data_IF_734032314983
#
_entry.id   IF_734032314983
#
_cell.length_a   1.000
_cell.length_b   1.000
_cell.length_c   1.000
_cell.angle_alpha   90.00
_cell.angle_beta   90.00
_cell.angle_gamma   90.00
#
_symmetry.space_group_name_H-M   'P 1'
#
loop_
_entity.id
_entity.type
_entity.pdbx_description
1 polymer ?
#
# COMPACT_ATOMS: atom_id res chain seq x y z
N UNK A 1 12.72 18.07 69.83
CA UNK A 1 13.63 17.41 68.79
C UNK A 1 13.29 15.64 67.87
N UNK A 2 12.54 16.14 67.03
CA UNK A 2 12.40 15.17 65.40
C UNK A 2 13.32 15.07 64.54
N UNK A 3 13.61 13.91 64.63
CA UNK A 3 14.59 13.43 63.89
C UNK A 3 14.19 13.27 62.15
N UNK A 4 14.23 14.01 61.14
CA UNK A 4 13.82 14.00 59.70
C UNK A 4 15.51 12.78 59.47
N UNK A 5 15.18 11.47 58.71
CA UNK A 5 16.07 11.47 58.23
C UNK A 5 15.86 11.27 56.71
N UNK A 6 16.39 12.22 55.92
CA UNK A 6 16.57 12.27 54.37
C UNK A 6 17.43 10.91 54.11
N UNK A 7 17.09 9.76 53.63
CA UNK A 7 17.83 9.27 52.78
C UNK A 7 17.74 9.30 51.54
N UNK A 8 18.52 9.80 50.69
CA UNK A 8 19.21 10.37 49.77
C UNK A 8 19.76 8.60 48.48
N UNK A 9 18.82 8.50 48.28
CA UNK A 9 18.92 7.45 47.22
C UNK A 9 19.44 7.86 45.97
N UNK A 10 20.64 8.07 46.01
CA UNK A 10 21.29 8.42 44.17
C UNK A 10 21.15 6.81 43.66
N UNK A 11 20.52 7.17 43.01
CA UNK A 11 20.32 6.11 41.60
C UNK A 11 20.74 6.84 40.81
N UNK A 12 22.46 6.20 40.93
CA UNK A 12 23.16 6.36 39.83
C UNK A 12 22.62 5.56 38.82
N UNK A 13 21.55 6.06 37.51
CA UNK A 13 21.69 5.11 36.35
C UNK A 13 22.70 5.54 35.15
N UNK A 14 23.40 4.12 35.72
CA UNK A 14 24.13 3.70 34.69
C UNK A 14 23.31 3.62 33.02
N UNK A 15 24.14 4.74 32.67
CA UNK A 15 23.83 4.98 31.02
C UNK A 15 24.17 3.21 30.19
N UNK A 16 23.64 1.93 30.35
CA UNK A 16 24.31 0.89 29.57
C UNK A 16 24.62 1.87 27.75
N UNK A 17 25.58 1.48 27.50
CA UNK A 17 25.88 2.03 26.48
C UNK A 17 25.22 1.37 25.36
N UNK A 18 24.53 1.81 24.31
CA UNK A 18 23.80 0.55 23.07
C UNK A 18 24.93 -0.49 23.18
N UNK A 19 25.01 -1.65 22.96
CA UNK A 19 25.91 -2.52 22.08
C UNK A 19 26.03 -2.09 20.63
N UNK A 20 27.29 -1.25 20.31
CA UNK A 20 27.30 -1.10 19.10
C UNK A 20 26.78 -2.14 17.87
N UNK A 21 25.74 -1.72 16.99
CA UNK A 21 25.51 -2.29 16.13
C UNK A 21 26.67 -2.57 14.48
N UNK A 22 26.90 -4.36 14.30
CA UNK A 22 27.87 -4.49 13.65
C UNK A 22 27.22 -3.46 11.70
N UNK A 23 28.29 -2.92 11.45
CA UNK A 23 28.38 -2.60 10.53
C UNK A 23 28.97 -3.43 9.42
N UNK A 24 28.61 -4.05 8.37
CA UNK A 24 29.16 -5.07 7.58
C UNK A 24 29.03 -4.74 6.26
N UNK A 25 30.31 -4.61 5.68
CA UNK A 25 30.67 -4.60 3.80
C UNK A 25 31.21 -6.23 3.52
N UNK A 26 30.19 -6.95 2.65
CA UNK A 26 30.52 -7.87 1.92
C UNK A 26 30.99 -8.40 0.41
N UNK A 27 31.26 -9.51 0.38
CA UNK A 27 31.70 -9.63 -1.09
C UNK A 27 30.10 -10.01 -1.33
N UNK A 28 29.87 -9.32 -3.15
CA UNK A 28 28.55 -9.65 -3.88
C UNK A 28 28.13 -11.06 -3.80
N UNK A 29 27.88 -12.06 -3.07
CA UNK A 29 27.67 -13.23 -3.07
C UNK A 29 26.82 -13.82 -2.04
N UNK A 30 25.93 -14.70 -2.11
CA UNK A 30 24.51 -15.07 -1.46
C UNK A 30 25.14 -15.45 -0.63
N UNK A 31 26.68 -16.26 -0.53
CA UNK A 31 27.04 -17.05 0.69
C UNK A 31 27.39 -15.77 1.57
N UNK A 32 27.98 -14.86 0.97
CA UNK A 32 28.26 -14.06 2.22
C UNK A 32 27.34 -13.16 2.92
N UNK A 33 26.28 -12.75 1.67
CA UNK A 33 24.71 -12.16 2.41
C UNK A 33 24.20 -13.16 3.56
N UNK A 34 24.44 -14.37 3.42
CA UNK A 34 23.83 -15.10 4.33
C UNK A 34 23.94 -15.38 5.94
N UNK A 35 25.85 -15.04 5.64
CA UNK A 35 26.42 -15.08 6.81
C UNK A 35 26.18 -13.86 7.73
N UNK A 36 26.59 -12.70 6.75
CA UNK A 36 26.28 -11.36 7.33
C UNK A 36 24.91 -10.99 8.03
N UNK A 37 23.73 -11.44 7.40
CA UNK A 37 21.97 -11.55 7.97
C UNK A 37 22.38 -12.36 9.19
N UNK A 38 23.25 -13.63 9.29
CA UNK A 38 23.06 -14.44 10.73
C UNK A 38 23.86 -13.40 11.88
N UNK A 39 24.89 -13.12 11.02
CA UNK A 39 25.79 -11.90 12.52
C UNK A 39 24.80 -10.76 12.62
N UNK A 40 24.38 -9.94 12.08
CA UNK A 40 23.51 -8.78 12.37
C UNK A 40 22.35 -9.28 12.89
N UNK A 41 21.69 -10.80 12.55
CA UNK A 41 21.11 -10.53 13.58
C UNK A 41 21.09 -11.21 14.89
N UNK A 42 22.09 -11.99 15.22
CA UNK A 42 23.01 -12.48 16.31
C UNK A 42 22.94 -11.62 17.27
N UNK A 43 23.08 -9.82 16.84
CA UNK A 43 24.11 -8.98 17.42
C UNK A 43 22.19 -8.23 17.68
N UNK A 44 21.28 -8.64 17.45
CA UNK A 44 20.49 -7.84 17.52
C UNK A 44 19.82 -6.59 16.62
N UNK A 45 20.37 -6.68 15.11
CA UNK A 45 20.49 -5.84 14.29
C UNK A 45 21.77 -5.06 13.39
N UNK A 46 21.74 -4.55 12.56
CA UNK A 46 23.03 -3.94 12.00
C UNK A 46 23.04 -3.32 10.67
N UNK A 47 23.62 -3.48 10.07
CA UNK A 47 23.59 -3.12 8.36
C UNK A 47 24.39 -3.74 7.78
N UNK A 48 23.98 -3.63 6.80
CA UNK A 48 24.47 -4.85 5.26
C UNK A 48 24.95 -3.80 3.95
N UNK A 49 26.29 -3.99 3.90
CA UNK A 49 26.37 -3.12 2.48
C UNK A 49 27.18 -3.96 1.29
N UNK A 50 27.27 -3.51 0.36
CA UNK A 50 28.44 -4.67 -0.44
C UNK A 50 29.99 -3.58 -1.24
N UNK A 51 31.26 -4.39 -0.82
CA UNK A 51 32.27 -3.99 -0.85
C UNK A 51 32.63 -3.19 -2.48
N UNK A 52 31.46 -3.87 -3.72
CA UNK A 52 31.81 -3.33 -5.26
C UNK A 52 30.80 -2.95 -5.58
N UNK A 53 30.96 -2.55 -6.70
CA UNK A 53 29.73 -1.60 -7.51
C UNK A 53 29.22 -2.86 -8.91
N UNK A 54 28.23 -2.18 -9.45
CA UNK A 54 27.40 -3.11 -11.12
C UNK A 54 27.85 -4.65 -10.24
N UNK A 55 26.97 -4.96 -9.07
CA UNK A 55 27.04 -6.54 -9.17
C UNK A 55 26.18 -7.31 -9.34
N UNK A 56 26.03 -7.88 -9.82
CA UNK A 56 25.09 -9.23 -9.86
C UNK A 56 25.24 -10.54 -8.73
N UNK A 57 24.18 -10.49 -7.73
CA UNK A 57 24.24 -11.56 -6.92
C UNK A 57 23.04 -12.37 -7.21
N UNK A 58 23.37 -13.78 -7.05
CA UNK A 58 22.66 -15.03 -7.91
C UNK A 58 22.04 -15.35 -6.51
N UNK A 59 20.47 -15.56 -6.58
CA UNK A 59 19.96 -16.08 -5.89
C UNK A 59 19.68 -17.09 -5.95
N UNK A 60 19.70 -18.26 -5.67
CA UNK A 60 18.75 -19.29 -5.65
C UNK A 60 17.63 -20.13 -4.71
N UNK A 61 17.57 -19.55 -3.33
CA UNK A 61 16.72 -19.57 -2.13
C UNK A 61 17.06 -18.86 -1.92
N UNK A 62 15.38 -18.69 -1.01
CA UNK A 62 14.69 -17.72 -0.43
C UNK A 62 15.59 -17.45 1.11
N UNK A 63 15.57 -15.97 1.22
CA UNK A 63 16.33 -15.98 2.20
C UNK A 63 15.57 -14.98 3.47
N UNK A 64 16.07 -15.50 4.59
CA UNK A 64 15.33 -14.85 5.80
C UNK A 64 15.77 -14.25 6.62
N UNK A 65 14.88 -13.06 7.36
CA UNK A 65 15.19 -11.85 7.82
C UNK A 65 14.60 -11.57 9.18
N UNK A 66 15.35 -12.62 9.79
CA UNK A 66 14.33 -12.98 11.30
C UNK A 66 15.10 -11.54 12.58
N UNK A 67 14.49 -10.66 12.36
CA UNK A 67 15.49 -9.90 13.84
C UNK A 67 14.38 -8.63 13.52
N UNK A 68 15.26 -7.59 14.32
CA UNK A 68 14.58 -6.02 14.50
C UNK A 68 16.04 -5.15 14.28
N UNK A 69 15.65 -4.12 13.46
CA UNK A 69 17.01 -3.06 13.29
C UNK A 69 17.90 -3.59 12.24
N UNK A 70 17.53 -4.55 11.71
CA UNK A 70 18.41 -4.52 10.64
C UNK A 70 18.28 -4.20 8.89
N UNK A 71 19.50 -3.66 8.41
CA UNK A 71 19.39 -2.64 7.34
C UNK A 71 20.22 -3.00 6.28
N UNK A 72 19.60 -3.54 5.12
CA UNK A 72 20.08 -3.87 3.83
C UNK A 72 20.19 -2.86 3.01
N UNK A 73 21.55 -2.59 2.44
CA UNK A 73 21.44 -1.52 1.70
C UNK A 73 22.24 -1.63 1.06
N UNK A 74 21.87 -1.35 -0.52
CA UNK A 74 22.75 -1.16 -1.85
C UNK A 74 23.68 0.00 -1.85
N UNK A 75 23.20 0.97 -1.24
CA UNK A 75 23.72 2.33 -1.33
C UNK A 75 23.90 2.61 -2.95
N UNK A 76 24.31 3.48 -3.10
CA UNK A 76 24.72 4.01 -4.78
C UNK A 76 25.07 3.03 -5.54
N UNK A 77 25.88 1.70 -4.92
CA UNK A 77 26.28 0.81 -6.17
C UNK A 77 25.64 0.04 -7.23
N UNK A 78 24.39 0.15 -7.21
CA UNK A 78 24.08 -0.49 -8.25
C UNK A 78 23.55 -1.90 -7.77
N UNK A 79 23.93 -2.36 -7.15
CA UNK A 79 23.42 -3.73 -6.71
C UNK A 79 21.77 -4.59 -7.13
N UNK A 80 21.71 -5.58 -7.90
CA UNK A 80 21.16 -6.13 -8.34
C UNK A 80 21.04 -7.76 -7.99
N UNK A 81 20.12 -8.34 -7.06
CA UNK A 81 19.65 -9.68 -6.83
C UNK A 81 18.85 -10.05 -8.29
N UNK A 82 19.86 -11.42 -8.45
CA UNK A 82 18.90 -12.23 -9.69
C UNK A 82 18.52 -13.24 -9.27
N UNK A 83 17.63 -13.77 -9.44
CA UNK A 83 16.77 -15.04 -9.56
C UNK A 83 17.45 -16.20 -10.34
N UNK A 84 18.24 -17.06 -9.84
CA UNK A 84 18.46 -18.62 -10.23
C UNK A 84 17.91 -19.73 -10.07
N UNK A 85 17.22 -19.90 -8.93
CA UNK A 85 16.64 -20.60 -8.45
C UNK A 85 15.54 -21.26 -9.13
N UNK A 86 14.89 -22.58 -8.58
CA UNK A 86 14.53 -23.40 -9.48
C UNK A 86 12.97 -23.50 -9.62
N UNK A 87 11.93 -22.25 -9.18
CA UNK A 87 10.91 -22.11 -9.47
C UNK A 87 10.98 -21.26 -10.18
N UNK A 88 9.17 -21.13 -11.19
CA UNK A 88 9.81 -20.73 -12.42
C UNK A 88 8.95 -19.61 -12.25
N UNK A 89 9.07 -18.63 -13.01
CA UNK A 89 7.90 -17.28 -13.33
C UNK A 89 6.72 -17.67 -13.66
N UNK A 90 6.35 -18.46 -12.66
CA UNK A 90 4.71 -18.45 -13.78
C UNK A 90 3.69 -18.55 -12.31
N UNK A 91 2.35 -18.16 -12.56
CA UNK A 91 0.90 -17.98 -11.62
C UNK A 91 1.08 -18.94 -11.03
N UNK A 92 1.74 -19.59 -10.22
CA UNK A 92 1.62 -20.58 -9.28
C UNK A 92 1.90 -20.53 -8.04
N UNK A 93 0.39 -19.99 -7.02
CA UNK A 93 0.49 -19.83 -5.94
C UNK A 93 1.83 -20.88 -4.86
N UNK A 94 2.47 -19.70 -4.41
CA UNK A 94 3.03 -20.34 -3.02
C UNK A 94 4.89 -20.82 -3.67
N UNK A 95 4.81 -19.93 -4.55
CA UNK A 95 6.40 -19.62 -4.74
C UNK A 95 6.98 -19.05 -4.14
N UNK A 96 8.80 -19.16 -3.57
CA UNK A 96 9.40 -18.74 -2.33
C UNK A 96 9.58 -17.12 -2.61
N UNK A 97 9.51 -16.67 -1.62
CA UNK A 97 10.22 -14.69 -1.93
C UNK A 97 11.25 -14.95 -1.83
N UNK A 98 12.02 -13.63 -2.41
CA UNK A 98 13.05 -13.35 -2.12
C UNK A 98 13.63 -13.45 -1.14
N UNK A 99 12.62 -12.63 0.27
CA UNK A 99 12.84 -12.69 1.07
C UNK A 99 11.66 -12.36 2.22
N UNK A 100 11.74 -12.78 3.39
CA UNK A 100 10.79 -13.25 4.44
C UNK A 100 11.06 -11.97 5.79
N UNK A 101 10.37 -10.98 5.69
CA UNK A 101 10.85 -10.31 6.85
C UNK A 101 9.91 -10.36 8.38
N UNK A 102 10.23 -10.89 9.18
CA UNK A 102 9.93 -11.20 10.58
C UNK A 102 10.35 -10.02 12.07
N UNK A 103 10.31 -9.31 11.93
CA UNK A 103 10.48 -8.39 13.17
C UNK A 103 10.16 -6.49 12.84
N UNK A 104 11.19 -5.82 13.48
CA UNK A 104 10.55 -4.54 13.79
C UNK A 104 11.63 -3.51 13.04
N UNK A 105 11.52 -2.29 12.70
CA UNK A 105 12.63 -1.38 12.34
C UNK A 105 13.53 -1.65 11.34
N UNK A 106 12.80 -3.01 10.57
CA UNK A 106 13.94 -3.29 9.19
C UNK A 106 13.60 -2.27 8.28
N UNK A 107 15.12 -2.19 7.83
CA UNK A 107 15.14 -1.37 6.18
C UNK A 107 16.04 -2.39 4.88
N UNK A 108 14.70 -2.68 4.08
CA UNK A 108 15.90 -2.82 2.79
C UNK A 108 15.79 -1.82 1.45
N UNK A 109 16.33 -1.66 1.02
CA UNK A 109 16.63 -0.62 -0.26
C UNK A 109 18.05 -0.61 -1.12
N UNK A 110 17.80 -0.02 -1.84
CA UNK A 110 18.92 0.46 -3.19
C UNK A 110 19.02 -0.57 -4.00
N UNK A 111 18.19 -1.04 -4.60
CA UNK A 111 18.76 -2.37 -5.03
C UNK A 111 17.71 -2.84 -6.38
N UNK A 112 18.09 -3.71 -7.39
CA UNK A 112 17.22 -4.47 -8.30
C UNK A 112 17.11 -5.48 -7.85
N UNK A 113 15.75 -6.10 -7.66
CA UNK A 113 15.34 -7.61 -8.19
C UNK A 113 14.50 -8.07 -8.80
N UNK A 114 15.41 -8.55 -10.19
CA UNK A 114 15.89 -9.13 -11.29
C UNK A 114 15.30 -10.28 -11.71
N UNK A 115 13.99 -10.90 -12.03
CA UNK A 115 13.64 -12.50 -12.31
C UNK A 115 13.22 -13.46 -11.41
N UNK A 116 12.70 -12.45 -10.16
CA UNK A 116 12.28 -13.24 -9.01
C UNK A 116 10.86 -13.90 -9.27
N UNK A 117 9.82 -15.00 -9.17
CA UNK A 117 9.05 -15.35 -8.92
C UNK A 117 8.15 -14.70 -8.14
N UNK A 118 8.54 -14.26 -6.96
CA UNK A 118 7.85 -13.83 -5.94
C UNK A 118 8.68 -12.88 -5.23
N UNK A 119 8.62 -11.29 -4.51
CA UNK A 119 9.13 -10.18 -4.25
C UNK A 119 9.74 -10.55 -2.75
N UNK A 120 9.25 -9.62 -2.10
CA UNK A 120 9.92 -8.77 -0.24
C UNK A 120 8.45 -9.09 0.41
N UNK A 121 8.58 -10.03 1.42
CA UNK A 121 7.64 -10.83 2.09
C UNK A 121 7.34 -10.17 3.68
N UNK A 122 7.08 -9.23 3.84
CA UNK A 122 6.85 -8.31 5.16
C UNK A 122 5.96 -9.24 5.84
N UNK A 123 6.01 -10.25 6.44
CA UNK A 123 5.00 -11.22 7.26
C UNK A 123 4.69 -10.70 8.84
N UNK A 124 5.39 -10.28 9.27
CA UNK A 124 5.06 -9.20 11.05
C UNK A 124 6.07 -8.58 11.56
N UNK A 125 5.73 -7.56 11.90
CA UNK A 125 5.91 -6.84 13.28
C UNK A 125 5.77 -5.45 12.66
N UNK A 126 6.72 -4.65 13.40
CA UNK A 126 5.90 -2.84 13.01
C UNK A 126 7.38 -2.21 12.48
N UNK A 127 6.94 -1.16 12.12
CA UNK A 127 7.98 -0.22 11.74
C UNK A 127 8.79 -0.28 10.35
N UNK A 128 8.53 -1.20 9.32
CA UNK A 128 9.66 -1.78 8.22
C UNK A 128 9.21 -0.85 6.95
N UNK A 129 10.69 -0.47 6.62
CA UNK A 129 11.14 -0.11 5.32
C UNK A 129 10.87 -0.91 3.98
N UNK A 130 10.56 -0.62 2.75
CA UNK A 130 11.25 -0.90 1.67
C UNK A 130 11.34 0.39 1.13
N UNK A 131 12.38 0.77 0.30
CA UNK A 131 13.12 1.90 -0.02
C UNK A 131 14.24 1.43 -1.84
N UNK A 132 13.83 2.69 -2.71
CA UNK A 132 14.09 2.22 -3.20
C UNK A 132 14.76 1.16 -4.00
N UNK A 133 14.15 0.41 -4.07
CA UNK A 133 13.70 -0.85 -4.95
C UNK A 133 12.88 -0.52 -6.11
N UNK A 134 13.71 -1.59 -7.21
CA UNK A 134 13.45 -1.31 -8.70
C UNK A 134 13.12 -3.16 -8.52
N UNK A 135 11.49 -3.27 -9.28
CA UNK A 135 11.45 -5.06 -9.88
C UNK A 135 10.90 -4.71 -11.02
N UNK A 136 12.12 -5.11 -12.01
CA UNK A 136 11.95 -4.72 -13.43
C UNK A 136 10.67 -6.04 -14.27
N UNK A 137 10.76 -7.30 -13.30
CA UNK A 137 9.78 -8.27 -13.35
C UNK A 137 9.46 -9.00 -12.63
N UNK A 138 8.66 -9.05 -12.24
CA UNK A 138 7.91 -10.07 -10.95
C UNK A 138 6.39 -10.56 -11.43
N UNK A 139 6.57 -12.53 -11.35
CA UNK A 139 5.43 -13.18 -11.73
C UNK A 139 3.92 -13.02 -10.56
N UNK A 140 4.48 -13.36 -8.97
CA UNK A 140 3.60 -13.10 -8.40
C UNK A 140 3.28 -12.09 -7.65
N UNK A 141 3.43 -11.19 -6.44
CA UNK A 141 4.01 -10.36 -5.98
C UNK A 141 5.20 -10.13 -5.59
N UNK A 142 5.30 -8.38 -5.88
CA UNK A 142 6.57 -7.69 -5.65
C UNK A 142 6.86 -7.69 -4.30
N UNK A 143 5.91 -7.14 -3.47
CA UNK A 143 5.96 -7.02 -2.19
C UNK A 143 4.40 -7.73 -1.58
N UNK A 144 4.62 -8.55 -0.43
CA UNK A 144 3.60 -8.22 0.52
C UNK A 144 3.84 -8.17 1.34
N UNK A 145 2.84 -6.97 2.29
CA UNK A 145 2.58 -7.13 3.71
C UNK A 145 1.72 -7.77 4.37
N UNK A 146 1.68 -8.65 5.38
CA UNK A 146 0.70 -9.32 6.11
C UNK A 146 0.44 -10.59 5.63
N UNK A 147 1.33 -11.10 5.65
CA UNK A 147 0.97 -12.74 4.31
C UNK A 147 0.74 -13.91 5.58
N UNK A 148 -0.31 -15.07 5.23
CA UNK A 148 0.21 -16.08 5.88
C UNK A 148 -0.69 -16.21 7.49
N UNK A 149 -1.80 -15.45 7.51
CA UNK A 149 -2.24 -15.46 8.82
C UNK A 149 -0.80 -14.47 9.99
N UNK A 150 -0.06 -13.70 9.29
CA UNK A 150 0.44 -12.71 10.07
C UNK A 150 0.20 -10.99 9.72
N UNK A 151 0.63 -10.33 10.81
CA UNK A 151 0.26 -8.82 10.77
C UNK A 151 1.29 -8.45 10.85
N UNK A 152 1.73 -7.20 9.92
CA UNK A 152 2.51 -6.49 10.12
C UNK A 152 2.00 -5.01 9.87
N UNK A 153 2.48 -3.88 10.50
CA UNK A 153 1.75 -2.62 10.74
C UNK A 153 2.79 -1.59 10.41
N UNK A 154 2.22 -0.13 10.03
CA UNK A 154 3.08 0.79 9.66
C UNK A 154 4.40 0.56 8.91
N UNK A 155 3.93 -0.24 7.77
CA UNK A 155 5.06 -0.79 6.58
C UNK A 155 5.07 0.81 6.00
N UNK A 156 6.37 0.57 5.53
CA UNK A 156 6.67 2.52 4.66
C UNK A 156 6.85 1.33 3.40
N UNK A 157 6.66 1.58 1.76
CA UNK A 157 7.13 1.32 1.08
C UNK A 157 7.16 2.78 0.03
N UNK A 158 8.42 2.90 -0.10
CA UNK A 158 8.70 4.27 -0.86
C UNK A 158 9.76 4.28 -2.05
N UNK A 159 8.95 5.02 -3.10
CA UNK A 159 10.45 5.46 -3.66
C UNK A 159 10.73 4.31 -4.66
N UNK A 160 9.63 3.05 -4.65
CA UNK A 160 10.24 1.91 -5.61
C UNK A 160 9.60 2.04 -6.90
N UNK A 161 10.12 1.13 -7.91
CA UNK A 161 9.97 1.07 -9.27
C UNK A 161 9.00 -0.18 -9.37
N UNK A 162 8.33 -0.39 -10.17
CA UNK A 162 7.08 -1.80 -10.43
C UNK A 162 7.14 -1.57 -12.29
N UNK A 163 7.64 -2.75 -12.78
CA UNK A 163 7.49 -3.03 -13.80
C UNK A 163 6.87 -4.14 -14.33
N UNK A 164 5.93 -4.56 -15.32
CA UNK A 164 5.34 -5.85 -15.67
C UNK A 164 5.08 -6.79 -14.53
N UNK A 165 4.49 -6.45 -13.52
CA UNK A 165 3.99 -7.50 -12.61
C UNK A 165 3.28 -8.25 -12.86
N UNK A 166 3.11 -9.64 -13.62
CA UNK A 166 2.04 -10.09 -13.85
C UNK A 166 0.75 -10.82 -12.80
N UNK A 167 0.99 -10.53 -12.05
CA UNK A 167 -0.41 -10.44 -11.07
C UNK A 167 -0.10 -9.40 -9.92
N UNK A 168 0.05 -8.89 -8.88
CA UNK A 168 0.58 -7.69 -7.79
C UNK A 168 1.38 -7.40 -7.71
N UNK A 169 1.41 -5.85 -8.34
CA UNK A 169 2.94 -5.56 -7.34
C UNK A 169 2.80 -5.26 -5.83
N UNK A 170 2.43 -4.30 -5.16
CA UNK A 170 2.13 -4.56 -3.70
C UNK A 170 0.42 -5.39 -3.13
N UNK A 171 0.99 -6.31 -2.64
CA UNK A 171 -0.07 -7.33 -1.67
C UNK A 171 -0.70 -6.70 -0.28
N UNK A 172 -1.40 -6.42 0.11
CA UNK A 172 -1.62 -6.21 1.76
C UNK A 172 -2.48 -7.19 1.77
N UNK A 173 -2.58 -7.98 2.61
CA UNK A 173 -3.64 -9.58 3.07
C UNK A 173 -3.82 -9.34 4.20
N UNK A 174 -4.62 -9.87 5.00
CA UNK A 174 -5.12 -10.32 6.19
C UNK A 174 -5.17 -8.82 7.42
N UNK A 175 -5.21 -7.74 6.66
CA UNK A 175 -4.97 -6.57 7.51
C UNK A 175 -3.97 -5.77 7.43
N UNK A 176 -3.54 -4.96 9.10
CA UNK A 176 -2.16 -4.38 9.35
C UNK A 176 -2.40 -2.89 8.53
N UNK A 177 -1.53 -2.35 8.52
CA UNK A 177 -1.31 -1.05 8.31
C UNK A 177 0.11 -0.95 7.20
N UNK A 178 0.01 -0.39 5.84
CA UNK A 178 1.16 0.22 4.83
C UNK A 178 0.77 2.23 4.48
N UNK A 179 2.21 2.54 4.47
CA UNK A 179 1.88 3.59 3.62
C UNK A 179 2.55 3.37 2.28
N UNK A 180 2.02 3.44 1.11
CA UNK A 180 2.53 3.43 -0.39
C UNK A 180 2.83 4.58 -0.69
N UNK A 181 4.37 5.06 -1.35
CA UNK A 181 4.39 6.33 -1.32
C UNK A 181 5.33 7.01 -2.26
N UNK A 182 5.51 7.86 -3.43
CA UNK A 182 6.19 8.21 -4.49
C UNK A 182 6.84 6.95 -5.15
N UNK A 183 5.86 5.88 -5.25
CA UNK A 183 6.37 4.69 -6.07
C UNK A 183 5.67 4.92 -7.75
N UNK A 184 6.25 4.43 -8.55
CA UNK A 184 6.13 4.12 -10.21
C UNK A 184 5.77 3.11 -10.43
N UNK A 185 4.32 2.61 -11.15
CA UNK A 185 4.09 1.41 -11.45
C UNK A 185 3.56 1.54 -12.95
N UNK A 186 4.43 0.35 -14.13
CA UNK A 186 3.89 0.62 -15.05
C UNK A 186 3.79 -1.02 -15.66
N UNK A 187 2.80 -1.10 -16.44
CA UNK A 187 1.99 -2.42 -16.96
C UNK A 187 1.71 -3.55 -15.87
N UNK A 188 2.02 -3.13 -14.57
CA UNK A 188 1.33 -4.00 -13.30
C UNK A 188 -0.44 -4.20 -13.47
N UNK A 189 -0.43 -5.44 -13.41
CA UNK A 189 -1.71 -5.84 -13.84
C UNK A 189 -2.64 -5.81 -12.45
N UNK A 190 -2.02 -5.54 -11.24
CA UNK A 190 -2.13 -5.18 -9.97
C UNK A 190 -1.99 -4.44 -8.86
N UNK A 191 -1.26 -2.83 -9.50
CA UNK A 191 -0.60 -2.52 -8.96
C UNK A 191 -0.51 -2.45 -7.48
N UNK A 192 -1.63 -1.87 -6.57
CA UNK A 192 -1.85 -2.03 -5.32
C UNK A 192 -3.37 -2.75 -4.86
N UNK A 193 -3.01 -3.90 -4.48
CA UNK A 193 -4.05 -4.80 -4.02
C UNK A 193 -4.21 -4.76 -2.60
N UNK A 194 -5.21 -4.51 -1.78
CA UNK A 194 -5.60 -4.46 -0.71
C UNK A 194 -6.77 -5.54 -0.05
N UNK A 195 -6.74 -6.39 0.58
CA UNK A 195 -7.59 -7.14 1.05
C UNK A 195 -7.62 -8.21 2.22
N UNK A 196 -8.73 -8.58 3.07
CA UNK A 196 -8.96 -9.04 4.30
C UNK A 196 -9.99 -8.40 5.42
N UNK A 197 -10.31 -8.35 6.40
CA UNK A 197 -11.11 -8.36 7.39
C UNK A 197 -10.95 -6.93 7.84
N UNK A 198 -9.50 -6.53 8.24
CA UNK A 198 -9.37 -4.88 8.33
C UNK A 198 -7.93 -4.66 7.69
N UNK A 199 -8.15 -2.88 8.26
CA UNK A 199 -6.63 -2.22 7.99
C UNK A 199 -6.85 -0.82 7.57
N UNK A 200 -5.41 0.04 7.76
CA UNK A 200 -5.51 0.92 7.42
C UNK A 200 -4.34 1.56 6.28
N UNK A 201 -4.82 2.04 5.32
CA UNK A 201 -3.87 2.12 4.25
C UNK A 201 -3.63 3.31 3.77
N UNK A 202 -2.23 3.75 3.50
CA UNK A 202 -2.58 5.47 2.95
C UNK A 202 -1.55 4.91 1.42
N UNK A 203 -1.78 5.43 0.46
CA UNK A 203 -1.79 5.55 -1.00
C UNK A 203 -1.41 6.71 -1.63
N UNK A 204 -0.01 7.60 -1.55
CA UNK A 204 0.24 9.28 -1.79
C UNK A 204 1.32 9.17 -2.79
N UNK A 205 0.75 10.06 -3.98
CA UNK A 205 2.20 10.59 -4.73
C UNK A 205 2.68 9.59 -5.61
N UNK A 206 2.08 8.88 -5.87
CA UNK A 206 2.27 7.18 -6.74
C UNK A 206 2.00 7.41 -8.58
N UNK A 207 2.24 7.47 -9.16
CA UNK A 207 2.22 7.15 -10.74
C UNK A 207 1.70 6.06 -11.04
N UNK A 208 0.78 5.41 -11.72
CA UNK A 208 0.31 4.23 -12.29
C UNK A 208 0.14 4.56 -13.94
N UNK A 209 1.02 3.65 -14.28
CA UNK A 209 0.77 4.13 -16.14
C UNK A 209 0.74 2.69 -16.49
N UNK A 210 0.19 2.74 -17.87
CA UNK A 210 -0.04 1.62 -19.19
C UNK A 210 -1.15 0.20 -18.56
N UNK A 211 -1.08 -0.85 -18.79
CA UNK A 211 -1.79 -2.04 -18.92
C UNK A 211 -1.98 -2.35 -17.24
N UNK A 212 -2.90 -1.66 -17.01
CA UNK A 212 -3.15 -2.29 -15.42
C UNK A 212 -4.61 -2.47 -15.51
N UNK A 213 -5.42 -3.11 -14.22
CA UNK A 213 -6.53 -3.01 -13.76
C UNK A 213 -6.66 -1.75 -12.54
N UNK A 214 -5.49 -1.27 -12.21
CA UNK A 214 -5.76 -0.24 -11.21
C UNK A 214 -5.57 -0.40 -9.77
N UNK A 215 -5.56 0.63 -8.93
CA UNK A 215 -5.88 0.01 -7.21
C UNK A 215 -6.98 -0.86 -6.80
N UNK A 216 -6.33 -1.52 -5.93
CA UNK A 216 -8.32 -2.48 -5.33
C UNK A 216 -8.18 -2.41 -4.33
N UNK A 217 -9.26 -1.96 -3.07
CA UNK A 217 -9.09 -2.20 -2.17
C UNK A 217 -10.72 -2.73 -1.56
N UNK A 218 -10.24 -3.64 -1.01
CA UNK A 218 -11.38 -5.19 -0.43
C UNK A 218 -12.13 -4.95 1.35
N UNK A 219 -12.89 -4.59 2.00
CA UNK A 219 -12.80 -4.31 3.16
C UNK A 219 -13.85 -5.76 3.50
N UNK A 220 -13.36 -6.66 4.39
CA UNK A 220 -14.12 -7.35 5.39
C UNK A 220 -14.86 -6.60 5.97
N UNK A 221 -15.50 -7.99 6.57
CA UNK A 221 -16.73 -7.16 7.90
C UNK A 221 -16.03 -6.33 9.50
N UNK A 222 -14.90 -6.23 9.27
CA UNK A 222 -13.95 -5.42 10.46
C UNK A 222 -14.20 -4.10 9.73
N UNK A 223 -14.42 -3.71 8.74
CA UNK A 223 -13.88 -2.18 7.98
C UNK A 223 -12.57 -2.12 7.89
N UNK A 224 -12.46 -1.58 6.46
CA UNK A 224 -10.72 -0.84 6.16
C UNK A 224 -10.99 0.36 5.90
N UNK A 225 -10.05 1.18 6.22
CA UNK A 225 -10.10 2.73 5.88
C UNK A 225 -8.56 2.75 4.97
N UNK A 226 -8.43 3.61 3.67
CA UNK A 226 -7.92 3.95 2.68
C UNK A 226 -7.98 5.67 2.72
N UNK A 227 -6.78 6.19 2.84
CA UNK A 227 -6.29 7.71 2.17
C UNK A 227 -5.68 7.66 1.01
N UNK A 228 -6.37 7.99 0.16
CA UNK A 228 -5.84 7.74 -1.56
C UNK A 228 -5.78 9.08 -2.10
N UNK A 229 -4.25 9.99 -2.01
CA UNK A 229 -4.00 10.95 -1.86
C UNK A 229 -3.09 11.58 -3.00
N UNK A 230 -2.94 12.57 -4.18
CA UNK A 230 -2.25 12.83 -5.06
C UNK A 230 -1.76 12.42 -6.28
N UNK A 231 -2.12 10.81 -6.37
CA UNK A 231 -1.59 10.19 -7.19
C UNK A 231 -2.24 10.36 -8.44
N UNK A 232 -1.31 9.64 -9.74
CA UNK A 232 -1.95 9.84 -10.70
C UNK A 232 -1.94 8.75 -11.42
N UNK A 233 -2.78 8.38 -12.09
CA UNK A 233 -3.71 7.14 -12.75
C UNK A 233 -3.76 7.06 -14.04
N UNK A 234 -3.26 6.66 -15.28
CA UNK A 234 -3.54 6.29 -16.63
C UNK A 234 -3.73 5.00 -17.62
N UNK A 235 -4.22 5.41 -18.08
CA UNK A 235 -4.62 3.77 -19.36
C UNK A 235 -4.80 2.92 -18.17
N UNK A 236 -5.10 2.81 -17.05
CA UNK A 236 -5.91 1.76 -16.28
C UNK A 236 -7.55 1.37 -16.57
N UNK A 237 -7.50 0.12 -16.14
CA UNK A 237 -9.18 -0.20 -16.58
C UNK A 237 -9.98 0.44 -15.24
N UNK A 238 -9.37 0.39 -14.25
CA UNK A 238 -9.78 1.30 -13.41
C UNK A 238 -9.23 2.29 -12.71
N UNK A 239 -9.71 3.24 -12.44
CA UNK A 239 -9.06 4.20 -12.01
C UNK A 239 -8.89 3.95 -10.21
N UNK A 240 -9.55 3.62 -9.74
CA UNK A 240 -9.67 2.97 -8.41
C UNK A 240 -10.73 1.63 -8.34
N UNK A 241 -10.41 0.58 -7.92
CA UNK A 241 -11.91 0.23 -6.93
C UNK A 241 -11.94 -0.10 -5.72
N UNK A 242 -13.44 0.08 -5.06
CA UNK A 242 -13.23 0.29 -3.21
C UNK A 242 -14.54 -0.45 -3.43
N UNK A 243 -14.89 -1.93 -2.15
CA UNK A 243 -15.80 -2.65 -2.38
C UNK A 243 -15.79 -3.24 -0.83
N UNK A 244 -16.88 -4.16 -0.69
CA UNK A 244 -16.70 -4.57 0.74
C UNK A 244 -17.16 -3.31 1.51
N UNK A 245 -16.74 -3.59 2.89
CA UNK A 245 -16.70 -2.19 4.20
C UNK A 245 -15.50 -1.40 3.96
N UNK A 246 -15.08 -1.13 2.90
CA UNK A 246 -14.08 -0.10 2.68
C UNK A 246 -14.53 1.10 3.00
N UNK A 247 -13.75 2.21 3.85
CA UNK A 247 -13.91 3.61 4.34
C UNK A 247 -13.06 4.21 3.21
N UNK A 248 -13.11 5.08 2.55
CA UNK A 248 -12.51 5.71 1.92
C UNK A 248 -12.19 7.09 1.60
N UNK A 249 -10.99 8.06 1.68
CA UNK A 249 -11.01 9.09 1.17
C UNK A 249 -10.34 9.67 0.18
N UNK A 250 -10.93 9.95 -1.54
CA UNK A 250 -9.86 10.14 -2.39
C UNK A 250 -9.62 11.58 -2.44
N UNK A 251 -8.42 12.18 -2.54
CA UNK A 251 -8.00 13.82 -2.77
C UNK A 251 -6.97 13.81 -3.95
N UNK A 252 -7.47 15.02 -4.63
CA UNK A 252 -5.81 15.56 -5.39
C UNK A 252 -5.73 14.49 -6.17
N UNK A 253 -6.44 13.33 -6.56
CA UNK A 253 -5.87 12.75 -7.15
C UNK A 253 -6.23 12.69 -8.89
N UNK A 254 -5.58 11.99 -10.30
CA UNK A 254 -6.31 12.53 -11.49
C UNK A 254 -6.37 10.86 -11.97
N UNK A 255 -7.99 10.66 -12.25
CA UNK A 255 -7.53 9.29 -13.25
C UNK A 255 -8.24 9.72 -14.70
N UNK A 256 -7.41 9.05 -15.34
CA UNK A 256 -7.98 9.18 -16.73
C UNK A 256 -7.57 7.26 -17.04
N UNK A 257 -8.70 7.11 -17.24
CA UNK A 257 -8.42 5.36 -17.15
C UNK A 257 -8.52 4.95 -18.49
N UNK A 258 -8.39 3.94 -19.01
CA UNK A 258 -8.52 3.78 -20.82
C UNK A 258 -9.64 4.26 -21.21
N UNK A 259 -9.60 4.56 -22.16
CA UNK A 259 -10.78 5.35 -22.92
C UNK A 259 -11.70 4.16 -24.01
N UNK A 260 -11.00 3.33 -23.68
CA UNK A 260 -12.00 2.05 -24.62
C UNK A 260 -13.18 1.52 -23.80
N UNK A 261 -12.34 0.87 -22.20
CA UNK A 261 -13.09 0.04 -21.86
C UNK A 261 -13.10 0.38 -19.84
N UNK A 262 -12.31 1.70 -19.86
CA UNK A 262 -12.11 1.81 -18.13
C UNK A 262 -13.16 2.72 -17.82
N UNK A 263 -13.16 2.51 -16.44
CA UNK A 263 -13.45 3.36 -15.04
C UNK A 263 -13.12 4.11 -14.49
N UNK A 264 -13.33 5.59 -13.95
CA UNK A 264 -12.26 6.44 -13.39
C UNK A 264 -12.42 6.26 -11.81
N UNK A 265 -13.87 5.90 -11.33
CA UNK A 265 -13.80 5.72 -10.23
C UNK A 265 -14.98 4.70 -9.89
N UNK A 266 -14.70 3.38 -9.01
CA UNK A 266 -15.63 2.73 -9.04
C UNK A 266 -15.64 1.91 -7.64
N UNK A 267 -17.15 2.36 -7.12
CA UNK A 267 -17.30 1.73 -5.59
C UNK A 267 -18.92 1.17 -5.49
N UNK A 268 -18.27 0.17 -4.84
CA UNK A 268 -19.62 -0.99 -4.80
C UNK A 268 -19.67 -1.71 -3.42
N UNK A 269 -21.04 -2.24 -3.55
CA UNK A 269 -21.02 -2.93 -2.18
C UNK A 269 -21.63 -2.46 -1.04
N UNK A 270 -20.55 -2.04 0.27
CA UNK A 270 -20.94 -1.56 1.27
C UNK A 270 -19.96 -0.71 1.68
N UNK A 271 -19.45 -0.13 0.25
CA UNK A 271 -17.99 0.66 0.43
C UNK A 271 -18.70 1.94 0.59
N UNK A 272 -17.47 3.14 1.49
CA UNK A 272 -18.36 4.41 2.11
C UNK A 272 -17.39 5.44 1.41
N UNK A 273 -17.25 6.51 0.50
CA UNK A 273 -16.42 7.10 0.14
C UNK A 273 -16.40 8.48 0.30
N UNK A 274 -15.57 9.35 0.60
CA UNK A 274 -15.60 10.71 -0.19
C UNK A 274 -14.58 11.32 -0.81
N UNK A 275 -14.56 11.49 -2.24
CA UNK A 275 -14.06 12.71 -3.25
C UNK A 275 -14.02 13.96 -2.63
N UNK A 276 -12.62 14.73 -3.04
CA UNK A 276 -12.38 15.85 -2.60
C UNK A 276 -11.40 16.20 -4.13
N UNK A 277 -11.20 17.47 -4.36
CA UNK A 277 -10.21 17.95 -5.42
C UNK A 277 -9.85 17.01 -6.59
N UNK A 278 -10.19 15.82 -6.72
CA UNK A 278 -10.14 14.84 -8.14
C UNK A 278 -10.59 15.59 -9.43
N UNK A 279 -9.39 14.93 -10.51
CA UNK A 279 -9.68 14.90 -11.90
C UNK A 279 -10.17 13.77 -12.39
N UNK A 280 -11.30 13.30 -12.74
CA UNK A 280 -11.90 11.92 -13.43
C UNK A 280 -12.44 12.15 -15.02
N UNK A 281 -11.80 11.80 -15.55
CA UNK A 281 -11.71 12.08 -17.06
C UNK A 281 -11.66 11.15 -18.28
N UNK A 282 -12.33 11.06 -19.69
CA UNK A 282 -12.25 10.59 -20.41
C UNK A 282 -12.86 8.49 -20.07
N UNK A 283 -13.48 8.15 -19.04
CA UNK A 283 -13.73 7.18 -18.60
C UNK A 283 -15.15 6.46 -19.25
N UNK A 284 -14.66 5.40 -20.05
CA UNK A 284 -15.87 4.95 -21.33
C UNK A 284 -16.68 4.51 -20.51
N UNK A 285 -16.55 3.88 -19.32
CA UNK A 285 -18.04 3.26 -18.45
C UNK A 285 -18.52 4.09 -17.42
N UNK A 286 -17.92 5.09 -17.15
CA UNK A 286 -18.49 6.18 -16.12
C UNK A 286 -17.16 6.90 -15.42
N UNK A 287 -17.46 7.95 -15.26
CA UNK A 287 -16.88 8.76 -14.28
C UNK A 287 -16.56 8.30 -13.00
N UNK A 288 -17.76 8.78 -12.02
CA UNK A 288 -17.60 7.89 -10.89
C UNK A 288 -18.72 7.06 -11.03
N UNK A 289 -19.14 5.53 -10.42
CA UNK A 289 -19.59 4.69 -10.41
C UNK A 289 -19.82 3.99 -9.08
N UNK A 290 -21.06 4.40 -8.63
CA UNK A 290 -21.53 4.06 -7.48
C UNK A 290 -22.80 2.50 -7.10
N UNK A 291 -22.29 1.58 -6.94
CA UNK A 291 -23.35 0.39 -7.07
C UNK A 291 -23.95 0.15 -5.59
N UNK A 292 -25.11 -1.20 -5.25
CA UNK A 292 -25.05 -1.80 -4.46
C UNK A 292 -25.61 -1.10 -3.51
N UNK A 293 -25.23 -0.92 -2.41
CA UNK A 293 -25.51 0.07 -0.73
C UNK A 293 -23.97 0.70 -0.72
N UNK A 294 -23.65 0.78 -1.47
CA UNK A 294 -22.11 1.88 -1.72
C UNK A 294 -22.83 3.26 -1.13
N UNK A 295 -22.00 3.89 -0.57
CA UNK A 295 -22.22 5.15 -0.03
C UNK A 295 -20.98 6.43 -0.54
N UNK A 296 -21.40 7.33 -1.53
CA UNK A 296 -20.37 8.40 -1.64
C UNK A 296 -20.62 9.58 -1.60
N UNK A 297 -19.98 10.51 -1.25
CA UNK A 297 -19.80 12.32 -0.95
C UNK A 297 -19.00 12.79 -1.86
N UNK A 298 -19.29 13.63 -3.05
CA UNK A 298 -18.46 14.08 -3.75
C UNK A 298 -19.06 15.55 -3.81
N UNK A 299 -19.73 15.95 -2.69
CA UNK A 299 -19.21 17.60 -1.90
C UNK A 299 -20.49 18.09 -1.47
N UNK A 300 -20.57 18.36 -0.26
CA UNK A 300 -21.76 19.04 0.54
C UNK A 300 -22.79 17.73 0.82
N UNK A 301 -22.41 16.46 0.80
CA UNK A 301 -23.11 15.35 1.28
C UNK A 301 -22.85 15.12 2.94
N UNK A 302 -23.10 13.92 3.27
CA UNK A 302 -22.47 13.64 4.65
C UNK A 302 -22.39 12.08 4.53
N UNK A 303 -21.34 11.48 4.44
CA UNK A 303 -21.19 10.13 4.43
C UNK A 303 -19.77 9.89 5.14
N UNK A 304 -20.79 8.96 6.21
CA UNK A 304 -19.64 8.73 7.36
C UNK A 304 -18.52 7.95 7.60
N UNK A 305 -17.16 8.02 7.53
CA UNK A 305 -16.19 7.76 7.59
C UNK A 305 -15.68 7.29 8.90
N UNK A 306 -15.41 6.50 9.34
CA UNK A 306 -14.62 6.23 10.30
C UNK A 306 -15.05 6.83 11.47
N UNK A 307 -16.17 7.25 11.74
CA UNK A 307 -16.94 7.94 12.29
C UNK A 307 -16.86 9.26 12.81
N UNK A 308 -16.06 10.08 11.49
CA UNK A 308 -15.56 11.36 10.58
C UNK A 308 -17.19 11.41 10.06
N UNK A 309 -17.92 12.27 9.97
CA UNK A 309 -19.23 13.02 9.68
C UNK A 309 -18.96 14.11 8.55
N UNK A 310 -17.68 14.55 8.45
CA UNK A 310 -16.88 16.11 7.96
C UNK A 310 -18.06 15.64 6.21
N UNK A 311 -18.26 16.88 5.45
CA UNK A 311 -18.69 16.77 4.32
C UNK A 311 -17.25 16.83 3.34
N UNK A 312 -17.31 16.36 2.15
CA UNK A 312 -16.63 16.34 1.32
C UNK A 312 -16.52 18.06 0.77
N UNK A 313 -16.10 18.51 0.58
CA UNK A 313 -15.71 20.34 -0.19
C UNK A 313 -16.21 20.33 -1.10
N UNK A 314 -16.26 18.80 -2.09
CA UNK A 314 -16.17 18.97 -3.40
C UNK A 314 -14.94 19.44 -4.11
N UNK A 315 -14.85 20.67 -5.46
CA UNK A 315 -13.79 20.37 -5.92
C UNK A 315 -13.35 19.57 -7.20
N UNK A 316 -14.40 18.84 -7.19
CA UNK A 316 -13.48 17.53 -8.32
C UNK A 316 -14.09 18.11 -9.52
N UNK A 317 -13.58 17.51 -10.68
CA UNK A 317 -13.51 17.58 -11.96
C UNK A 317 -13.91 17.02 -12.33
N UNK A 318 -14.88 16.39 -13.13
CA UNK A 318 -15.72 15.45 -13.48
C UNK A 318 -16.09 15.77 -15.34
N UNK A 319 -15.25 15.60 -16.24
CA UNK A 319 -15.38 15.83 -17.68
C UNK A 319 -15.51 14.73 -18.93
N UNK A 320 -15.95 14.27 -19.32
CA UNK A 320 -15.73 13.41 -21.17
C UNK A 320 -15.88 11.80 -20.73
N UNK A 321 -16.56 11.69 -19.64
CA UNK A 321 -17.06 10.55 -19.03
C UNK A 321 -18.20 9.85 -20.01
N UNK A 322 -18.28 8.61 -20.07
CA UNK A 322 -19.73 8.11 -21.09
C UNK A 322 -20.17 6.54 -19.78
N UNK A 323 -20.96 6.80 -19.75
CA UNK A 323 -22.23 7.67 -20.70
C UNK A 323 -22.38 8.33 -19.96
N UNK A 324 -21.90 9.01 -18.44
CA UNK A 324 -21.52 10.24 -17.56
C UNK A 324 -20.92 10.06 -17.05
N UNK A 325 -20.66 11.16 -15.91
CA UNK A 325 -19.46 11.51 -15.52
C UNK A 325 -20.04 11.07 -14.20
N UNK A 326 -21.28 11.12 -13.40
CA UNK A 326 -21.53 10.20 -12.03
C UNK A 326 -23.15 8.67 -12.63
N UNK A 327 -22.48 7.48 -12.13
CA UNK A 327 -23.73 6.82 -12.48
C UNK A 327 -23.80 6.60 -10.71
N UNK A 328 -24.55 6.84 -10.47
CA UNK A 328 -25.67 6.33 -9.21
C UNK A 328 -26.42 5.30 -9.41
N UNK A 329 -26.39 3.66 -9.23
CA UNK A 329 -27.08 2.94 -9.42
C UNK A 329 -27.75 2.26 -8.06
N UNK A 330 -27.66 3.26 -6.63
CA UNK A 330 -27.94 3.09 -5.82
C UNK A 330 -29.90 4.10 -5.39
N UNK A 331 -30.37 3.31 -4.17
CA UNK A 331 -31.37 4.38 -4.01
C UNK A 331 -31.11 5.32 -3.13
N UNK A 332 -29.98 5.60 -2.82
CA UNK A 332 -28.88 6.83 -2.09
C UNK A 332 -29.31 8.19 -2.94
N UNK A 333 -29.54 9.44 -2.53
CA UNK A 333 -29.29 10.30 -3.05
C UNK A 333 -27.69 10.70 -3.04
N UNK A 334 -26.81 11.10 -4.19
CA UNK A 334 -25.41 11.40 -3.80
C UNK A 334 -25.62 12.37 -3.90
N UNK A 335 -25.13 13.79 -3.04
CA UNK A 335 -24.25 14.58 -3.08
C UNK A 335 -23.16 15.05 -4.22
N UNK A 336 -23.01 15.86 -5.18
CA UNK A 336 -22.36 16.24 -5.29
C UNK A 336 -22.13 17.95 -5.79
N UNK A 337 -21.88 18.38 -4.81
CA UNK A 337 -22.08 19.97 -4.93
C UNK A 337 -20.71 20.53 -4.84
N UNK A 338 -20.24 21.59 -5.78
CA UNK A 338 -19.46 22.77 -6.01
C UNK A 338 -18.26 21.19 -6.60
N UNK A 339 -18.89 21.08 -7.61
CA UNK A 339 -18.14 20.04 -8.44
C UNK A 339 -17.96 21.13 -10.18
N UNK A 340 -16.89 20.63 -11.25
CA UNK A 340 -16.89 20.73 -12.37
C UNK A 340 -17.58 19.76 -13.59
N UNK A 341 -18.54 20.28 -14.18
CA UNK A 341 -19.15 19.24 -15.06
C UNK A 341 -18.43 19.16 -16.88
N UNK A 342 -19.07 18.86 -17.52
CA UNK A 342 -19.55 19.01 -18.67
C UNK A 342 -19.96 20.13 -18.85
N UNK A 343 -21.73 19.96 -18.23
CA UNK A 343 -22.64 21.00 -18.34
C UNK A 343 -22.36 22.07 -17.19
N UNK A 344 -23.02 23.00 -17.23
CA UNK A 344 -22.81 24.53 -16.17
C UNK A 344 -23.85 24.67 -15.94
N UNK A 345 -25.37 23.85 -15.74
CA UNK A 345 -26.58 24.77 -15.17
C UNK A 345 -26.96 23.19 -14.43
N UNK A 346 -27.74 23.37 -13.06
CA UNK A 346 -27.53 21.78 -12.75
C UNK A 346 -28.83 20.74 -13.57
N UNK A 347 -30.03 21.64 -14.05
CA UNK A 347 -30.62 21.01 -14.81
C UNK A 347 -30.07 20.23 -16.45
N UNK A 348 -28.81 20.99 -16.46
CA UNK A 348 -28.38 19.89 -17.63
C UNK A 348 -27.55 19.06 -17.25
N UNK A 349 -26.52 19.13 -16.11
CA UNK A 349 -26.00 18.32 -15.38
C UNK A 349 -26.52 16.78 -14.92
N UNK A 350 -28.29 17.11 -14.37
CA UNK A 350 -28.99 16.42 -14.22
C UNK A 350 -29.29 15.19 -15.53
N UNK A 351 -29.53 15.92 -16.60
CA UNK A 351 -30.00 15.19 -17.62
C UNK A 351 -28.74 14.70 -18.84
N UNK A 352 -27.76 15.04 -18.38
CA UNK A 352 -26.45 14.62 -19.33
C UNK A 352 -25.66 13.67 -18.74
N UNK A 353 -24.87 14.80 -17.57
CA UNK A 353 -23.99 14.13 -16.88
C UNK A 353 -24.13 12.77 -15.43
N UNK A 354 -24.95 12.92 -15.23
CA UNK A 354 -26.05 11.87 -14.02
C UNK A 354 -26.79 11.01 -14.82
N UNK A 355 -26.54 9.38 -14.33
CA UNK A 355 -27.64 8.93 -13.93
C UNK A 355 -27.98 8.48 -12.40
N UNK A 356 -29.04 8.19 -12.54
CA UNK A 356 -29.59 8.04 -11.28
C UNK A 356 -29.82 9.42 -10.21
N UNK A 357 -30.69 8.76 -9.06
CA UNK A 357 -30.44 9.62 -7.86
C UNK A 357 -29.09 10.84 -7.18
N UNK A 358 -29.06 12.09 -7.30
CA UNK A 358 -28.14 12.68 -7.10
C UNK A 358 -28.54 14.69 -6.74
N UNK A 359 -27.93 15.14 -6.23
CA UNK A 359 -28.25 16.20 -6.06
C UNK A 359 -26.88 17.17 -6.26
N UNK A 360 -26.68 18.02 -7.30
CA UNK A 360 -25.86 18.50 -7.76
C UNK A 360 -25.77 19.96 -7.89
N UNK A 361 -24.93 20.63 -7.39
CA UNK A 361 -24.73 22.19 -7.75
C UNK A 361 -23.27 22.69 -8.26
N UNK A 362 -23.39 22.80 -9.75
CA UNK A 362 -21.94 23.24 -10.31
C UNK A 362 -21.51 24.25 -10.06
N UNK A 363 -20.07 24.23 -10.18
CA UNK A 363 -19.13 25.76 -10.02
C UNK A 363 -19.30 26.55 -10.90
N UNK A 364 -19.87 26.46 -11.82
CA UNK A 364 -20.24 27.68 -13.08
C UNK A 364 -18.48 27.87 -13.46
N UNK A 365 -18.62 28.42 -14.77
CA UNK A 365 -17.33 28.55 -15.72
C UNK A 365 -16.39 29.56 -14.49
N UNK A 366 -15.76 29.18 -13.93
CA UNK A 366 -14.28 29.87 -13.78
C UNK A 366 -13.24 29.17 -14.35
N UNK A 367 -13.34 29.00 -15.41
CA UNK A 367 -12.42 27.83 -16.11
C UNK A 367 -11.00 28.30 -15.69
N UNK A 368 -10.86 29.73 -15.28
CA UNK A 368 -9.23 30.02 -14.99
C UNK A 368 -8.58 30.01 -13.89
N UNK A 369 -9.16 28.81 -13.12
CA UNK A 369 -8.56 29.16 -11.69
C UNK A 369 -7.46 28.08 -11.14
N UNK A 370 -8.15 26.90 -12.16
CA UNK A 370 -7.40 25.68 -11.96
C UNK A 370 -6.68 24.65 -12.73
N UNK A 371 -6.57 25.20 -14.12
CA UNK A 371 -5.95 24.49 -15.06
C UNK A 371 -4.28 25.41 -14.93
N UNK A 372 -4.11 26.08 -14.36
CA UNK A 372 -2.98 26.54 -13.56
C UNK A 372 -2.87 25.99 -12.32
N UNK A 373 -2.01 25.12 -11.85
CA UNK A 373 -1.71 24.51 -10.31
C UNK A 373 -0.86 25.53 -9.09
N UNK A 374 -1.80 26.21 -8.75
CA UNK A 374 -1.75 27.88 -7.79
C UNK A 374 -2.99 28.33 -7.12
N UNK A 375 -2.29 29.11 -6.28
CA UNK A 375 -1.87 28.92 -4.54
C UNK A 375 -3.62 29.02 -3.67
N UNK A 376 -4.44 29.08 -3.99
CA UNK A 376 -5.26 29.92 -3.38
C UNK A 376 -5.73 28.98 -2.02
N UNK A 377 -5.45 27.57 -2.44
CA UNK A 377 -5.23 26.40 -1.13
C UNK A 377 -4.40 27.46 0.16
N UNK A 378 -3.27 27.98 0.08
CA UNK A 378 -2.83 28.90 1.63
C UNK A 378 -3.40 29.35 1.96
N UNK A 379 -4.58 29.91 1.98
CA UNK A 379 -4.81 30.66 2.95
C UNK A 379 -6.14 29.82 3.87
N UNK A 380 -6.62 28.71 3.42
CA UNK A 380 -7.05 27.95 3.65
C UNK A 380 -6.12 26.66 3.79
N UNK A 381 -5.14 25.83 3.98
CA UNK A 381 -3.78 25.45 4.67
C UNK A 381 -3.59 26.03 6.39
N UNK A 382 -3.62 27.36 6.50
CA UNK A 382 -3.59 27.52 7.48
C UNK A 382 -4.83 27.28 8.45
N UNK A 383 -5.59 26.60 7.96
CA UNK A 383 -6.84 26.06 8.94
C UNK A 383 -6.15 24.77 9.14
N UNK A 384 -5.97 24.04 8.06
CA UNK A 384 -5.74 22.45 8.59
C UNK A 384 -4.45 22.39 9.22
N UNK A 385 -3.61 23.26 9.42
CA UNK A 385 -2.49 23.31 10.40
C UNK A 385 -3.24 22.97 11.90
N UNK A 386 -4.21 23.60 12.10
CA UNK A 386 -4.58 23.33 13.55
C UNK A 386 -5.76 22.00 13.65
N UNK A 387 -5.84 21.56 12.14
CA UNK A 387 -6.79 20.07 12.56
C UNK A 387 -5.59 18.80 12.60
N UNK A 388 -4.39 18.81 11.87
CA UNK A 388 -4.11 17.02 11.92
C UNK A 388 -3.77 16.63 13.51
N UNK A 389 -4.30 17.23 14.25
CA UNK A 389 -3.96 16.60 15.76
C UNK A 389 -5.30 16.08 15.97
N UNK A 390 -5.95 15.68 15.44
CA UNK A 390 -7.67 15.34 15.72
C UNK A 390 -8.10 13.93 14.96
N UNK A 391 -6.91 13.55 13.86
CA UNK A 391 -7.88 12.05 13.28
C UNK A 391 -8.15 11.48 14.68
N UNK A 392 -8.99 10.95 15.44
CA UNK A 392 -9.33 9.95 16.08
C UNK A 392 -9.28 8.32 15.72
N UNK A 393 -8.92 7.68 16.74
CA UNK A 393 -8.76 6.36 16.21
C UNK A 393 -10.02 5.52 15.78
N UNK A 394 -10.07 5.10 14.20
CA UNK A 394 -10.94 4.20 13.99
C UNK A 394 -10.69 3.21 14.49
N UNK A 395 -11.33 2.67 16.10
CA UNK A 395 -11.63 1.83 16.71
C UNK A 395 -13.03 0.53 15.81
N UNK A 396 -12.56 -0.27 15.23
CA UNK A 396 -13.92 -1.14 15.41
C UNK A 396 -14.61 -1.18 16.21
N UNK A 397 -15.47 -1.13 16.97
CA UNK A 397 -16.51 -1.56 18.05
C UNK A 397 -15.64 -2.02 19.33
N UNK A 398 -15.40 -1.19 20.22
CA UNK A 398 -14.78 -2.26 21.63
C UNK A 398 -13.93 -2.84 22.05
N UNK A 399 -13.04 -3.19 20.87
CA UNK A 399 -12.13 -3.95 21.33
C UNK A 399 -10.78 -3.43 21.59
N UNK A 400 -10.46 -2.97 22.72
CA UNK A 400 -9.53 -2.82 23.22
C UNK A 400 -8.37 -4.01 23.14
N UNK A 401 -7.89 -3.98 21.52
CA UNK A 401 -6.80 -5.10 20.97
C UNK A 401 -5.65 -4.92 22.47
N UNK A 402 -5.91 -5.01 23.69
CA UNK A 402 -5.02 -5.84 24.44
C UNK A 402 -4.45 -6.95 23.60
N UNK A 403 -2.68 -6.68 23.24
CA UNK A 403 -2.43 -8.25 22.64
C UNK A 403 -2.64 -9.04 24.06
N UNK A 404 -3.27 -10.26 23.88
CA UNK A 404 -3.43 -11.19 24.84
C UNK A 404 -2.38 -11.40 24.95
N UNK A 405 -1.57 -11.60 25.82
CA UNK A 405 -0.80 -12.49 26.83
C UNK A 405 -1.51 -13.67 26.91
N UNK A 406 -1.97 -14.49 25.96
CA UNK A 406 -2.30 -15.77 26.15
C UNK A 406 -0.84 -15.90 26.24
N UNK A 407 -0.81 -16.71 27.47
CA UNK A 407 0.29 -17.54 28.34
C UNK A 407 -0.16 -18.79 27.24
N UNK A 408 0.67 -18.30 26.12
CA UNK A 408 1.14 -19.48 25.65
C UNK A 408 2.36 -19.93 26.12
N UNK A 409 2.10 -21.33 26.43
CA UNK A 409 3.47 -22.25 26.74
C UNK A 409 4.35 -22.18 25.98
N UNK A 410 5.30 -21.85 26.44
CA UNK A 410 6.65 -21.27 26.25
C UNK A 410 7.41 -22.45 24.78
N UNK A 411 6.46 -22.24 23.45
CA UNK A 411 7.54 -22.44 22.19
C UNK A 411 9.10 -21.34 22.25
N UNK A 412 9.46 -21.92 23.06
CA UNK A 412 11.00 -21.78 22.48
C UNK A 412 10.98 -21.63 21.36
N UNK A 413 11.40 -20.85 20.36
CA UNK A 413 12.09 -20.67 18.93
C UNK A 413 12.91 -21.86 18.94
N UNK A 414 12.89 -22.63 18.26
CA UNK A 414 14.11 -23.78 18.13
C UNK A 414 15.86 -22.79 18.10
N UNK A 415 16.09 -22.52 19.07
CA UNK A 415 17.75 -22.46 18.96
C UNK A 415 18.49 -23.23 17.88
N UNK A 416 18.69 -23.27 16.55
CA UNK A 416 18.91 -24.00 15.53
C UNK A 416 18.36 -23.91 14.48
N UNK A 417 18.87 -22.90 13.72
CA UNK A 417 19.01 -22.94 11.70
C UNK A 417 18.55 -23.99 11.00
N UNK A 418 17.37 -24.52 10.93
CA UNK A 418 16.82 -25.79 9.82
C UNK A 418 17.80 -25.84 8.91
N UNK A 419 18.52 -26.79 8.87
CA UNK A 419 19.45 -27.16 7.59
C UNK A 419 18.52 -26.35 6.10
N UNK A 420 19.52 -26.39 5.98
CA UNK A 420 19.05 -25.68 4.08
C UNK A 420 17.97 -27.31 3.51
N UNK A 421 16.92 -26.91 3.08
CA UNK A 421 16.32 -27.96 2.42
C UNK A 421 17.47 -29.09 1.28
N UNK A 422 17.50 -29.49 1.18
CA UNK A 422 18.04 -30.62 0.52
C UNK A 422 16.85 -30.15 -1.20
N UNK A 423 17.70 -30.03 -2.42
CA UNK A 423 17.02 -29.91 -3.47
C UNK A 423 16.07 -31.54 -3.73
N UNK A 424 14.76 -31.01 -3.70
CA UNK A 424 13.86 -31.87 -4.00
C UNK A 424 14.01 -32.54 -5.24
N UNK A 425 14.58 -33.99 -5.54
CA UNK A 425 14.59 -34.47 -6.59
C UNK A 425 13.29 -34.40 -7.28
N UNK A 426 13.72 -33.70 -9.02
CA UNK A 426 12.13 -33.91 -9.56
C UNK A 426 11.84 -35.37 -9.53
N UNK A 427 10.90 -35.71 -9.14
CA UNK A 427 10.08 -37.42 -9.66
C UNK A 427 9.20 -37.09 -10.87
N UNK A 428 10.05 -37.30 -11.93
CA UNK A 428 9.32 -37.35 -13.18
C UNK A 428 8.75 -38.32 -13.36
N UNK A 429 7.49 -38.38 -13.33
CA UNK A 429 6.72 -39.13 -13.93
C UNK A 429 6.74 -39.99 -15.42
N UNK A 430 6.48 -41.10 -15.61
CA UNK A 430 7.03 -41.67 -17.30
C UNK A 430 5.72 -41.17 -17.76
N UNK A 431 5.35 -40.77 -18.91
CA UNK A 431 4.32 -40.14 -19.44
C UNK A 431 3.88 -41.15 -20.14
N UNK A 432 2.64 -42.24 -20.25
CA UNK A 432 2.14 -42.79 -20.69
C UNK A 432 1.44 -42.57 -22.07
N UNK A 433 2.40 -43.05 -23.19
CA UNK A 433 1.86 -42.48 -24.28
C UNK A 433 0.30 -44.20 -24.70
N UNK A 434 -0.44 -43.67 -24.42
CA UNK A 434 -1.72 -44.40 -24.93
C UNK A 434 -2.20 -44.43 -26.21
N UNK A 435 -2.44 -46.23 -26.76
CA UNK A 435 -3.13 -46.15 -28.19
C UNK A 435 -3.52 -45.47 -29.59
#
# INVERSE_FOLDING_TARGET
>A
MCARRVLLVIAAAALAQEPQRPELRIEPTEAALREALARVAAAGGGRITFQVSNASIEIQDRIYFYGHNLVLDGEDRNITFKYTGPDRCDQTEGQDPFIEIHGNRNVIGNFTLDGFPDGIHILSGYDNLVENVRFPKVCEDAITNSGRGFEAFRTVIRNCYFENAEDKAIMINNGGSVTVEECEFLDCQQPVRAGGRSGRYAVRKCVFKGRSTGPRFSGGEEGMFVDFEDNLIQEARYGIRLYGYVNAVLRRNRFYPRPSDGYGVYIYEKARVRLEANVVQGAAKGGVVVQDEAQVDLGGGRVVICGDSEPSQGGNVLRGNQPADLINLTDVTVAARFNYWDHQTPTDVLAHDVTGPAEVEPLGREEGALAAGAPQLLSWVRSLKRRAATTGFCSARGLSYQPSLRSGGGRTFPAGWPPARAPRAADQEPIRTAP
#
